data_IF_846098679244
#
_entry.id   IF_846098679244
#
_cell.length_a   1.000
_cell.length_b   1.000
_cell.length_c   1.000
_cell.angle_alpha   90.00
_cell.angle_beta   90.00
_cell.angle_gamma   90.00
#
_symmetry.space_group_name_H-M   'P 1'
#
loop_
_entity.id
_entity.type
_entity.pdbx_description
1 polymer ?
#
# COMPACT_ATOMS: atom_id res chain seq x y z
N UNK A 1 -17.05 -45.39 12.85
CA UNK A 1 -16.40 -46.42 13.22
C UNK A 1 -15.43 -46.50 14.15
N UNK A 2 -15.33 -46.84 15.68
CA UNK A 2 -14.53 -47.08 16.45
C UNK A 2 -15.04 -46.63 17.51
N UNK A 3 -16.06 -48.48 18.36
CA UNK A 3 -15.04 -49.35 19.12
C UNK A 3 -15.19 -48.76 20.45
N UNK A 4 -16.31 -48.29 21.14
CA UNK A 4 -17.19 -49.55 22.40
C UNK A 4 -15.56 -50.27 22.93
N UNK A 5 -15.97 -49.13 24.28
CA UNK A 5 -15.20 -49.45 25.33
C UNK A 5 -16.28 -50.12 26.10
N UNK A 6 -16.57 -50.99 26.40
CA UNK A 6 -16.96 -51.73 27.53
C UNK A 6 -16.69 -51.46 28.88
N UNK A 7 -18.26 -50.67 29.74
CA UNK A 7 -18.29 -50.33 30.63
C UNK A 7 -19.33 -51.08 31.51
N UNK A 8 -19.26 -52.11 32.20
CA UNK A 8 -20.72 -53.06 32.42
C UNK A 8 -20.56 -52.72 33.87
N UNK A 9 -21.42 -51.36 34.14
CA UNK A 9 -21.25 -51.00 35.91
C UNK A 9 -22.92 -51.46 35.91
N UNK A 10 -22.53 -52.62 36.77
CA UNK A 10 -24.31 -53.41 37.39
C UNK A 10 -25.81 -52.62 38.04
N UNK A 11 -26.20 -52.21 36.74
CA UNK A 11 -27.62 -52.23 37.73
C UNK A 11 -28.39 -53.34 38.62
N UNK A 12 -28.17 -53.57 39.66
CA UNK A 12 -28.78 -54.40 40.45
C UNK A 12 -29.80 -54.14 40.73
N UNK A 13 -31.10 -54.26 40.01
CA UNK A 13 -32.64 -54.65 40.63
C UNK A 13 -32.98 -54.98 41.87
N UNK A 14 -33.72 -54.18 42.51
CA UNK A 14 -33.91 -54.13 43.88
C UNK A 14 -34.06 -56.13 44.55
N UNK A 15 -34.43 -56.76 43.55
CA UNK A 15 -35.03 -58.25 43.45
C UNK A 15 -33.95 -58.77 43.73
N UNK A 16 -32.76 -58.21 43.46
CA UNK A 16 -31.31 -59.25 43.56
C UNK A 16 -30.68 -58.87 45.14
N UNK A 17 -31.17 -57.41 45.43
CA UNK A 17 -30.44 -57.31 47.13
C UNK A 17 -30.80 -58.17 48.15
N UNK A 18 -32.38 -58.16 47.68
CA UNK A 18 -33.15 -59.29 48.73
C UNK A 18 -32.42 -60.21 49.15
N UNK A 19 -32.00 -61.12 48.54
CA UNK A 19 -31.21 -62.71 48.16
C UNK A 19 -29.73 -62.67 48.74
N UNK A 20 -28.83 -61.45 48.70
CA UNK A 20 -27.21 -61.41 48.99
C UNK A 20 -27.31 -61.73 50.57
N UNK A 21 -26.20 -62.58 50.92
CA UNK A 21 -25.67 -62.01 52.52
C UNK A 21 -24.96 -60.74 52.96
N UNK A 22 -25.32 -60.79 54.06
CA UNK A 22 -24.81 -59.44 54.82
C UNK A 22 -22.84 -59.32 54.09
N UNK A 23 -22.46 -60.05 53.94
CA UNK A 23 -21.14 -60.13 53.67
C UNK A 23 -21.02 -59.59 52.31
N UNK A 24 -21.85 -60.22 51.42
CA UNK A 24 -21.59 -59.70 49.86
C UNK A 24 -22.41 -58.74 49.83
N UNK A 25 -23.92 -58.23 50.64
CA UNK A 25 -24.05 -56.68 50.54
C UNK A 25 -22.75 -55.83 51.27
N UNK A 26 -22.19 -56.18 52.45
CA UNK A 26 -21.11 -54.68 53.03
C UNK A 26 -20.19 -54.53 51.57
N UNK A 27 -19.86 -56.00 50.99
CA UNK A 27 -18.99 -55.59 50.35
C UNK A 27 -18.99 -54.70 48.63
N UNK A 28 -20.60 -54.86 48.36
CA UNK A 28 -21.14 -54.37 47.49
C UNK A 28 -21.11 -53.20 47.86
N UNK A 29 -21.20 -52.65 48.93
CA UNK A 29 -21.28 -50.45 49.32
C UNK A 29 -19.85 -50.69 49.20
N UNK A 30 -19.10 -51.44 49.89
CA UNK A 30 -17.69 -51.03 49.97
C UNK A 30 -17.44 -50.50 48.28
N UNK A 31 -17.28 -51.60 47.23
CA UNK A 31 -17.46 -51.29 46.13
C UNK A 31 -17.53 -50.09 45.18
N UNK A 32 -19.11 -49.71 45.60
CA UNK A 32 -19.38 -48.42 45.06
C UNK A 32 -19.34 -47.44 46.01
N UNK A 33 -18.52 -47.49 47.14
CA UNK A 33 -18.07 -46.18 47.53
C UNK A 33 -16.53 -46.01 47.20
N UNK A 34 -15.88 -47.08 47.12
CA UNK A 34 -14.67 -46.81 46.39
C UNK A 34 -14.73 -45.97 44.90
N UNK A 35 -15.56 -46.94 43.88
CA UNK A 35 -16.06 -45.97 42.99
C UNK A 35 -16.05 -44.55 42.86
N UNK A 36 -17.19 -44.39 43.61
CA UNK A 36 -17.95 -42.49 44.02
C UNK A 36 -16.66 -42.54 44.31
N UNK A 37 -15.14 -42.68 45.37
CA UNK A 37 -14.41 -42.04 45.66
C UNK A 37 -13.25 -41.76 44.87
N UNK A 38 -13.03 -42.98 43.73
CA UNK A 38 -12.39 -42.24 42.88
C UNK A 38 -12.73 -41.82 41.36
N UNK A 39 -14.03 -41.28 40.99
CA UNK A 39 -14.63 -40.27 40.89
C UNK A 39 -14.92 -38.85 41.06
N UNK A 40 -14.98 -38.65 42.34
CA UNK A 40 -14.49 -37.32 43.34
C UNK A 40 -13.62 -37.31 43.01
N UNK A 41 -12.53 -38.12 42.86
CA UNK A 41 -11.15 -37.52 42.92
C UNK A 41 -10.38 -36.80 41.60
N UNK A 42 -11.01 -37.46 40.95
CA UNK A 42 -10.88 -37.48 39.12
C UNK A 42 -11.52 -35.87 39.19
N UNK A 43 -12.70 -35.57 39.68
CA UNK A 43 -13.44 -34.58 39.48
C UNK A 43 -12.59 -33.36 39.69
N UNK A 44 -12.38 -33.72 41.43
CA UNK A 44 -11.42 -32.72 41.95
C UNK A 44 -10.11 -32.18 41.13
N UNK A 45 -9.46 -32.97 40.11
CA UNK A 45 -8.33 -32.96 39.44
C UNK A 45 -9.02 -31.93 38.42
N UNK A 46 -10.19 -32.39 37.23
CA UNK A 46 -10.78 -31.12 36.44
C UNK A 46 -11.09 -30.20 36.74
N UNK A 47 -11.84 -29.96 38.37
CA UNK A 47 -11.81 -28.58 38.60
C UNK A 47 -10.42 -27.35 38.86
N UNK A 48 -9.44 -28.13 39.60
CA UNK A 48 -8.35 -27.25 39.69
C UNK A 48 -7.74 -27.26 38.50
N UNK A 49 -7.87 -27.88 37.22
CA UNK A 49 -7.38 -27.63 35.56
C UNK A 49 -7.88 -26.30 35.42
N UNK A 50 -9.40 -26.60 35.27
CA UNK A 50 -10.23 -25.54 35.06
C UNK A 50 -9.83 -24.03 35.54
N UNK A 51 -9.84 -24.64 36.73
CA UNK A 51 -9.05 -23.03 37.28
C UNK A 51 -8.09 -22.53 37.14
N UNK A 52 -6.95 -22.64 36.79
CA UNK A 52 -5.46 -22.12 36.43
C UNK A 52 -6.06 -21.95 34.92
N UNK A 53 -6.49 -22.91 33.88
CA UNK A 53 -6.76 -22.15 32.57
C UNK A 53 -7.93 -21.12 32.78
N UNK A 54 -9.02 -20.93 34.00
CA UNK A 54 -9.49 -19.32 33.70
C UNK A 54 -8.31 -18.31 34.37
N UNK A 55 -7.64 -18.48 35.17
CA UNK A 55 -6.35 -17.69 35.37
C UNK A 55 -5.63 -17.55 34.15
N UNK A 56 -5.43 -18.30 34.00
CA UNK A 56 -4.76 -18.03 32.52
C UNK A 56 -5.58 -17.02 31.17
N UNK A 57 -6.49 -17.47 31.22
CA UNK A 57 -7.50 -16.68 30.42
C UNK A 57 -7.59 -15.66 30.51
N UNK A 58 -7.66 -15.07 32.01
CA UNK A 58 -8.13 -13.37 32.36
C UNK A 58 -7.24 -12.47 32.38
N UNK A 59 -5.83 -13.43 32.15
CA UNK A 59 -4.12 -12.90 31.78
C UNK A 59 -4.49 -12.56 30.44
N UNK A 60 -4.66 -13.42 29.51
CA UNK A 60 -4.47 -13.13 28.06
C UNK A 60 -5.47 -11.99 27.79
N UNK A 61 -6.73 -12.07 28.47
CA UNK A 61 -7.58 -10.95 28.24
C UNK A 61 -7.51 -9.69 28.61
N UNK A 62 -6.60 -9.62 29.50
CA UNK A 62 -5.96 -8.44 30.25
C UNK A 62 -4.91 -8.20 29.29
N UNK A 63 -4.21 -8.44 28.63
CA UNK A 63 -3.35 -8.56 27.59
C UNK A 63 -3.63 -7.50 26.19
N UNK A 64 -4.87 -8.14 25.75
CA UNK A 64 -5.67 -7.96 24.62
C UNK A 64 -5.87 -6.50 24.77
N UNK A 65 -6.73 -6.33 25.84
CA UNK A 65 -7.26 -4.86 26.48
C UNK A 65 -6.34 -4.10 26.26
N UNK A 66 -4.72 -3.99 26.91
CA UNK A 66 -4.07 -3.16 27.03
C UNK A 66 -3.54 -2.86 26.00
N UNK A 67 -3.51 -3.84 24.74
CA UNK A 67 -3.21 -3.75 23.34
C UNK A 67 -3.76 -3.25 22.43
N UNK A 68 -5.25 -3.29 22.81
CA UNK A 68 -6.33 -2.35 22.02
C UNK A 68 -6.31 -1.38 21.94
N UNK A 69 -6.26 -0.87 23.38
CA UNK A 69 -6.12 0.43 24.23
C UNK A 69 -5.35 0.98 23.46
N UNK A 70 -3.93 0.53 23.42
CA UNK A 70 -2.43 1.17 22.60
C UNK A 70 -2.47 1.23 20.95
N UNK A 71 -3.44 0.38 20.52
CA UNK A 71 -3.72 0.39 19.46
C UNK A 71 -4.74 1.64 18.51
N UNK A 72 -5.70 2.05 19.60
CA UNK A 72 -6.92 2.96 19.48
C UNK A 72 -5.97 4.10 19.78
N UNK A 73 -5.30 4.57 20.53
CA UNK A 73 -4.28 5.81 20.64
C UNK A 73 -3.54 5.87 19.28
N UNK A 74 -2.93 5.12 19.09
CA UNK A 74 -2.14 5.10 17.56
C UNK A 74 -2.70 5.82 16.51
N UNK A 75 -4.12 4.84 16.26
CA UNK A 75 -4.68 5.29 15.58
C UNK A 75 -5.47 6.92 15.86
N UNK A 76 -5.73 7.02 16.84
CA UNK A 76 -6.02 8.87 16.69
C UNK A 76 -5.22 9.38 16.86
N UNK A 77 -4.12 9.05 17.05
CA UNK A 77 -2.52 10.11 16.66
C UNK A 77 -2.26 9.83 15.00
N UNK A 78 -2.20 8.79 14.63
CA UNK A 78 -2.54 8.65 12.90
C UNK A 78 -3.71 9.74 12.33
N UNK A 79 -5.01 9.75 12.60
CA UNK A 79 -6.32 10.50 12.34
C UNK A 79 -5.81 12.17 12.73
N UNK A 80 -5.32 12.73 13.41
CA UNK A 80 -4.49 13.82 14.00
C UNK A 80 -3.63 13.99 12.87
N UNK A 81 -2.65 13.39 12.92
CA UNK A 81 -1.70 13.25 11.53
C UNK A 81 -1.92 13.37 10.10
N UNK A 82 -2.90 13.10 9.50
CA UNK A 82 -3.88 12.88 8.58
C UNK A 82 -4.35 14.24 8.60
N UNK A 83 -5.14 14.75 9.35
CA UNK A 83 -6.19 15.87 8.80
C UNK A 83 -5.16 17.19 9.37
N UNK A 84 -3.97 16.74 9.56
CA UNK A 84 -2.68 18.42 9.47
C UNK A 84 -2.46 17.94 8.05
N UNK A 85 -1.45 17.13 7.25
CA UNK A 85 -1.30 16.74 5.72
C UNK A 85 -2.61 17.62 5.06
N UNK A 86 -3.29 16.64 5.53
CA UNK A 86 -5.15 17.49 4.67
C UNK A 86 -4.74 19.03 4.44
N UNK A 87 -4.83 19.40 5.35
CA UNK A 87 -4.94 21.23 5.63
C UNK A 87 -3.75 21.95 4.90
N UNK A 88 -2.54 20.86 4.95
CA UNK A 88 -1.32 21.41 4.57
C UNK A 88 -1.16 21.64 2.27
N UNK A 89 -2.05 20.30 2.51
CA UNK A 89 -2.11 20.14 1.09
C UNK A 89 -3.17 20.92 0.57
N UNK A 90 -4.26 21.42 1.39
CA UNK A 90 -4.79 22.37 0.40
C UNK A 90 -4.47 23.60 0.72
N UNK A 91 -3.56 24.25 2.01
CA UNK A 91 -3.09 25.39 1.75
C UNK A 91 -2.02 25.33 0.76
N UNK A 92 -1.55 24.39 -0.26
CA UNK A 92 -0.70 24.46 -0.90
C UNK A 92 -0.99 24.23 -2.76
N UNK A 93 -2.35 24.14 -2.57
CA UNK A 93 -3.22 23.68 -3.85
C UNK A 93 -3.01 25.75 -4.98
N UNK A 94 -3.42 26.59 -4.08
CA UNK A 94 -3.06 27.59 -4.82
C UNK A 94 -1.48 27.86 -5.71
N UNK A 95 -0.76 27.52 -4.49
CA UNK A 95 1.07 27.67 -4.73
C UNK A 95 1.24 27.05 -6.11
N UNK A 96 0.61 25.36 -6.06
CA UNK A 96 0.82 24.54 -7.03
C UNK A 96 0.35 25.13 -8.01
N UNK A 97 -0.77 25.63 -8.22
CA UNK A 97 -1.95 26.20 -9.33
C UNK A 97 -1.40 27.84 -10.02
N UNK A 98 -0.41 28.29 -9.02
CA UNK A 98 0.21 29.55 -9.73
C UNK A 98 2.00 29.39 -9.96
N UNK A 99 2.08 28.40 -9.83
CA UNK A 99 3.50 27.50 -10.39
C UNK A 99 3.09 27.29 -11.84
N UNK A 100 1.93 26.20 -11.77
CA UNK A 100 1.53 25.91 -13.01
C UNK A 100 1.19 27.03 -14.18
N UNK A 101 0.66 27.56 -13.69
CA UNK A 101 0.49 29.23 -14.63
C UNK A 101 1.28 30.06 -15.21
N UNK A 102 2.24 30.19 -14.13
CA UNK A 102 3.53 30.92 -14.14
C UNK A 102 4.62 30.20 -15.44
N UNK A 103 4.84 29.08 -15.28
CA UNK A 103 5.58 27.61 -15.92
C UNK A 103 4.71 28.05 -17.62
N UNK A 104 3.66 27.72 -17.42
CA UNK A 104 2.81 28.19 -18.79
C UNK A 104 2.97 29.29 -19.58
N UNK A 105 2.83 30.25 -19.49
CA UNK A 105 3.47 31.67 -19.57
C UNK A 105 4.83 31.75 -19.80
N UNK A 106 5.61 31.13 -19.22
CA UNK A 106 6.84 31.24 -19.88
C UNK A 106 7.25 30.15 -20.85
N UNK A 107 6.59 29.19 -20.89
CA UNK A 107 6.88 28.11 -22.10
C UNK A 107 6.48 28.83 -23.32
N UNK A 108 4.96 29.72 -23.16
CA UNK A 108 4.59 30.59 -24.29
C UNK A 108 5.35 31.91 -24.63
N UNK A 109 6.54 32.41 -23.72
CA UNK A 109 7.14 33.16 -24.34
C UNK A 109 8.39 32.87 -24.98
N UNK A 110 8.84 32.23 -24.79
CA UNK A 110 10.05 31.24 -25.26
C UNK A 110 9.62 30.94 -26.59
N UNK A 111 8.11 30.07 -26.84
CA UNK A 111 7.58 29.78 -28.09
C UNK A 111 7.94 30.92 -29.22
N UNK A 112 6.77 32.59 -28.35
CA UNK A 112 7.02 33.62 -29.42
C UNK A 112 8.53 34.02 -29.27
N UNK A 113 9.65 34.35 -28.40
CA UNK A 113 10.63 34.57 -28.86
C UNK A 113 11.38 33.86 -30.04
N UNK A 114 11.39 32.31 -29.71
CA UNK A 114 12.05 31.35 -30.91
C UNK A 114 11.27 31.36 -32.28
N UNK A 115 9.87 32.20 -32.24
CA UNK A 115 8.96 32.02 -33.67
C UNK A 115 9.91 33.51 -33.82
N UNK A 116 9.78 34.90 -33.25
CA UNK A 116 10.36 35.68 -33.90
C UNK A 116 11.66 35.70 -34.34
N UNK A 117 12.82 35.05 -33.53
CA UNK A 117 14.21 34.77 -34.20
C UNK A 117 13.89 33.89 -34.83
N UNK A 118 13.16 33.27 -35.48
CA UNK A 118 13.16 32.38 -37.26
C UNK A 118 12.49 33.38 -37.93
N UNK A 119 11.92 34.34 -37.55
CA UNK A 119 10.77 34.90 -38.32
C UNK A 119 11.68 35.42 -39.89
N UNK A 120 13.03 35.38 -39.68
CA UNK A 120 13.63 36.25 -41.27
C UNK A 120 14.79 35.19 -41.10
N UNK A 121 14.39 33.63 -40.81
CA UNK A 121 15.47 32.57 -41.15
C UNK A 121 14.50 31.97 -42.25
N UNK A 122 16.04 32.34 -43.76
CA UNK A 122 15.16 30.93 -44.62
C UNK A 122 16.14 29.59 -44.48
N UNK A 123 15.03 29.05 -44.99
CA UNK A 123 16.05 27.12 -44.86
C UNK A 123 15.88 26.86 -46.69
N UNK A 124 16.92 27.02 -46.76
CA UNK A 124 17.28 26.35 -48.32
C UNK A 124 17.33 24.22 -48.27
N UNK A 125 16.59 24.02 -48.85
CA UNK A 125 16.68 22.41 -48.70
C UNK A 125 17.08 21.55 -50.19
N UNK A 126 17.87 20.74 -50.36
CA UNK A 126 18.47 19.87 -51.31
C UNK A 126 19.19 20.52 -51.82
N UNK A 127 20.22 21.28 -50.94
CA UNK A 127 21.60 21.98 -51.49
C UNK A 127 22.92 20.39 -51.47
N UNK A 128 23.53 20.39 -52.25
CA UNK A 128 24.41 19.44 -51.87
C UNK A 128 25.50 19.20 -51.11
N UNK A 129 25.57 18.34 -50.21
CA UNK A 129 26.54 18.63 -49.09
C UNK A 129 28.12 18.34 -49.76
N UNK A 130 28.64 19.88 -49.75
CA UNK A 130 30.63 19.54 -50.00
C UNK A 130 31.16 20.18 -49.04
N UNK A 131 32.23 20.90 -48.71
CA UNK A 131 32.83 21.14 -47.96
C UNK A 131 32.44 22.67 -47.37
N UNK A 132 31.10 22.84 -46.65
CA UNK A 132 30.28 23.89 -46.45
C UNK A 132 31.76 25.12 -45.48
N UNK A 133 32.06 25.63 -46.20
CA UNK A 133 32.72 27.31 -45.81
C UNK A 133 31.41 28.54 -46.02
N UNK A 134 31.77 29.76 -44.94
CA UNK A 134 30.18 30.63 -45.16
C UNK A 134 30.62 31.06 -46.76
N UNK A 135 31.87 31.49 -47.28
CA UNK A 135 32.13 32.11 -48.58
C UNK A 135 31.10 31.37 -49.73
N UNK A 136 31.38 29.36 -49.64
CA UNK A 136 30.53 29.13 -50.59
C UNK A 136 29.40 28.95 -50.03
N UNK A 137 29.04 29.25 -48.87
CA UNK A 137 27.23 29.07 -49.53
C UNK A 137 27.08 30.74 -49.37
N UNK A 138 27.20 31.84 -49.30
CA UNK A 138 27.11 33.36 -49.71
C UNK A 138 26.78 32.97 -51.65
N UNK A 139 27.77 32.42 -52.52
CA UNK A 139 28.25 31.80 -53.59
C UNK A 139 26.91 31.58 -53.98
N UNK A 140 26.46 29.98 -53.13
CA UNK A 140 25.02 29.41 -53.53
C UNK A 140 23.57 29.96 -53.42
N UNK A 141 23.72 31.28 -52.59
CA UNK A 141 22.77 32.02 -51.81
C UNK A 141 22.59 32.69 -53.71
N UNK A 142 23.59 33.35 -53.55
CA UNK A 142 24.04 34.60 -54.64
C UNK A 142 23.30 33.47 -56.14
N UNK A 143 23.63 32.61 -56.70
CA UNK A 143 23.85 31.68 -57.60
C UNK A 143 21.81 31.71 -57.55
N UNK A 144 21.39 31.01 -56.52
CA UNK A 144 20.38 30.68 -56.65
C UNK A 144 19.04 31.72 -56.60
N UNK A 145 19.26 32.96 -55.60
CA UNK A 145 18.81 34.16 -56.25
C UNK A 145 18.59 34.73 -57.67
N UNK A 146 19.44 34.47 -58.13
CA UNK A 146 20.20 34.92 -59.54
C UNK A 146 19.05 34.36 -60.81
N UNK A 147 19.36 33.05 -60.44
CA UNK A 147 18.86 32.42 -61.38
C UNK A 147 17.33 32.21 -61.23
N UNK A 148 16.73 32.25 -59.90
CA UNK A 148 15.00 32.19 -59.57
C UNK A 148 14.46 33.53 -59.33
N UNK A 149 15.30 34.70 -58.84
CA UNK A 149 14.38 36.01 -58.63
C UNK A 149 15.51 37.65 -59.37
N UNK A 150 15.65 37.12 -60.46
CA UNK A 150 16.66 38.19 -60.89
C UNK A 150 16.15 39.44 -61.03
N UNK A 151 14.74 39.91 -60.98
CA UNK A 151 13.91 40.61 -60.59
C UNK A 151 14.64 41.74 -59.24
N UNK A 152 14.75 40.72 -58.11
CA UNK A 152 15.11 41.35 -56.69
C UNK A 152 16.84 41.60 -56.85
N UNK A 153 17.15 40.93 -57.10
CA UNK A 153 18.48 41.05 -57.60
C UNK A 153 18.81 42.29 -58.12
N UNK A 154 18.13 42.65 -59.40
CA UNK A 154 18.16 44.51 -60.04
C UNK A 154 17.70 45.66 -59.10
N UNK A 155 16.57 44.88 -58.10
CA UNK A 155 16.20 46.19 -57.01
C UNK A 155 17.26 46.28 -55.76
N UNK A 156 17.93 45.73 -55.95
CA UNK A 156 18.74 45.23 -54.36
C UNK A 156 19.99 45.45 -54.64
N UNK A 157 20.67 46.52 -54.64
CA UNK A 157 22.27 46.56 -54.12
C UNK A 157 22.89 45.89 -52.94
N UNK A 158 22.90 44.70 -52.75
CA UNK A 158 23.45 44.04 -51.75
C UNK A 158 24.45 44.83 -51.18
N UNK A 159 24.79 45.63 -50.16
CA UNK A 159 25.63 46.28 -49.58
C UNK A 159 26.02 44.55 -48.37
N UNK A 160 27.23 44.05 -49.01
CA UNK A 160 27.75 42.92 -48.06
C UNK A 160 28.26 43.74 -46.55
N UNK A 161 27.49 43.30 -45.78
CA UNK A 161 27.54 44.13 -44.08
C UNK A 161 28.81 43.12 -43.05
N UNK A 162 30.08 43.22 -43.57
CA UNK A 162 31.17 42.88 -42.69
C UNK A 162 30.84 43.47 -41.27
N UNK A 163 30.65 42.47 -40.56
CA UNK A 163 30.84 42.97 -38.94
C UNK A 163 32.23 43.16 -38.42
N UNK A 164 32.57 44.20 -37.57
CA UNK A 164 34.13 44.29 -36.93
C UNK A 164 34.24 43.41 -36.19
#
# INVERSE_FOLDING_TARGET
>A
MKEQETSTEDEISEMQLSKLSEVEFRAMILRKLNSMSKNLNTMSKDIETLKTNQVEMNNDIAEIKNTLEGLNRRVEEAEDQISELEDMVEKNQPIRNQKEKTIKKQENSLRELWDNWKQNNICIIGVTEEEENEQELENIFEEILTENFPNLVKAFKFKKYREP
#
